data_IF_938632975327
#
_entry.id   IF_938632975327
#
_cell.length_a   1.000
_cell.length_b   1.000
_cell.length_c   1.000
_cell.angle_alpha   90.00
_cell.angle_beta   90.00
_cell.angle_gamma   90.00
#
_symmetry.space_group_name_H-M   'P 1'
#
loop_
_entity.id
_entity.type
_entity.pdbx_description
1 polymer ?
#
# COMPACT_ATOMS: atom_id res chain seq x y z
N UNK A 1 -28.29 17.08 24.31
CA UNK A 1 -26.78 17.78 24.38
C UNK A 1 -26.62 16.49 23.02
N UNK A 2 -26.21 18.38 21.88
CA UNK A 2 -25.68 17.37 20.44
C UNK A 2 -24.37 17.15 20.38
N UNK A 3 -23.58 16.17 20.61
CA UNK A 3 -22.19 15.90 20.67
C UNK A 3 -21.42 16.43 19.33
N UNK A 4 -21.19 17.29 19.31
CA UNK A 4 -20.70 17.93 17.70
C UNK A 4 -19.47 17.03 17.14
N UNK A 5 -19.44 16.21 17.75
CA UNK A 5 -18.06 14.85 17.10
C UNK A 5 -16.68 15.38 17.00
N UNK A 6 -16.61 17.09 17.94
CA UNK A 6 -15.23 17.54 17.57
C UNK A 6 -15.07 17.07 19.39
N UNK A 7 -13.45 16.66 19.02
CA UNK A 7 -12.95 16.92 20.06
C UNK A 7 -12.22 17.81 21.12
N UNK A 8 -12.58 17.87 22.46
CA UNK A 8 -12.08 18.75 23.37
C UNK A 8 -10.49 18.74 23.53
N UNK A 9 -10.09 19.67 23.40
CA UNK A 9 -8.66 19.86 23.87
C UNK A 9 -8.01 18.71 24.73
N UNK A 10 -8.78 18.73 26.03
CA UNK A 10 -8.78 17.41 26.72
C UNK A 10 -8.53 16.26 26.56
N UNK A 11 -9.35 15.94 25.95
CA UNK A 11 -9.69 14.76 24.99
C UNK A 11 -8.70 14.46 23.82
N UNK A 12 -8.34 15.46 23.12
CA UNK A 12 -6.89 15.53 22.20
C UNK A 12 -5.70 15.00 23.02
N UNK A 13 -5.29 15.85 23.93
CA UNK A 13 -4.35 16.01 24.96
C UNK A 13 -4.24 14.06 25.50
N UNK A 14 -5.74 14.10 26.30
CA UNK A 14 -5.65 12.50 27.10
C UNK A 14 -4.97 11.52 25.40
N UNK A 15 -6.19 11.47 24.46
CA UNK A 15 -5.26 10.65 23.38
C UNK A 15 -3.84 10.72 23.23
N UNK A 16 -3.47 11.74 22.59
CA UNK A 16 -1.81 12.14 22.26
C UNK A 16 -1.22 11.18 23.35
N UNK A 17 -1.52 11.66 24.94
CA UNK A 17 -0.66 11.18 26.05
C UNK A 17 -0.75 9.20 26.00
N UNK A 18 -1.90 9.19 25.40
CA UNK A 18 -2.39 6.98 26.00
C UNK A 18 -1.30 7.33 24.36
N UNK A 19 -1.35 7.35 23.17
CA UNK A 19 -0.70 7.01 21.76
C UNK A 19 0.85 7.28 22.14
N UNK A 20 1.11 8.14 22.74
CA UNK A 20 2.85 8.47 23.02
C UNK A 20 3.02 6.87 24.09
N UNK A 21 2.11 6.12 25.08
CA UNK A 21 2.69 5.14 26.13
C UNK A 21 2.54 4.36 25.78
N UNK A 22 2.12 3.70 24.09
CA UNK A 22 1.37 2.46 23.49
C UNK A 22 1.90 2.83 22.34
N UNK A 23 3.15 2.39 21.42
CA UNK A 23 3.34 3.21 20.18
C UNK A 23 2.83 1.55 19.38
N UNK A 24 1.66 1.40 18.41
CA UNK A 24 1.10 0.58 18.35
C UNK A 24 0.03 -0.06 18.25
N UNK A 25 -1.02 0.58 19.31
CA UNK A 25 -2.49 -0.22 20.06
C UNK A 25 -3.55 1.32 19.13
N UNK A 26 -4.67 0.59 19.32
CA UNK A 26 -5.84 0.75 18.87
C UNK A 26 -5.93 2.53 19.06
N UNK A 27 -5.55 3.31 20.09
CA UNK A 27 -5.44 4.50 20.38
C UNK A 27 -4.95 5.44 19.44
N UNK A 28 -3.58 4.97 18.85
CA UNK A 28 -3.07 5.85 17.88
C UNK A 28 -4.00 6.07 16.63
N UNK A 29 -4.59 4.88 16.19
CA UNK A 29 -5.73 4.74 14.74
C UNK A 29 -6.97 5.54 15.35
N UNK A 30 -7.34 5.53 16.29
CA UNK A 30 -8.30 5.94 17.40
C UNK A 30 -8.15 8.25 17.13
N UNK A 31 -7.01 8.21 17.64
CA UNK A 31 -6.63 9.50 17.96
C UNK A 31 -6.37 10.64 16.15
N UNK A 32 -6.12 9.52 15.19
CA UNK A 32 -5.73 9.69 14.12
C UNK A 32 -7.34 10.18 13.12
N UNK A 33 -8.33 9.04 13.62
CA UNK A 33 -9.61 9.14 12.87
C UNK A 33 -9.86 10.12 13.51
N UNK A 34 -10.27 10.71 14.80
CA UNK A 34 -10.72 11.57 15.69
C UNK A 34 -10.35 13.18 15.30
N UNK A 35 -8.84 13.08 14.58
CA UNK A 35 -8.19 14.21 14.33
C UNK A 35 -8.00 14.57 13.35
N UNK A 36 -8.17 13.42 12.18
CA UNK A 36 -8.37 13.71 10.65
C UNK A 36 -9.47 14.51 10.38
N UNK A 37 -8.93 15.65 9.60
CA UNK A 37 -10.16 16.63 8.84
C UNK A 37 -10.55 16.25 7.79
N UNK A 38 -11.84 15.45 7.65
CA UNK A 38 -12.51 15.05 6.22
C UNK A 38 -12.97 15.87 5.90
N UNK A 39 -13.04 16.47 4.45
CA UNK A 39 -13.77 17.86 3.80
C UNK A 39 -14.84 16.95 2.60
N UNK A 40 -16.31 17.07 3.38
CA UNK A 40 -17.28 16.92 2.28
C UNK A 40 -17.16 17.96 1.51
N UNK A 41 -17.27 17.84 0.26
CA UNK A 41 -16.57 18.69 -0.76
C UNK A 41 -18.36 18.76 -2.10
N UNK A 42 -18.89 19.70 -2.21
CA UNK A 42 -20.05 19.40 -3.18
C UNK A 42 -19.42 19.35 -4.53
N UNK A 43 -20.34 18.28 -5.80
CA UNK A 43 -19.82 17.59 -6.49
C UNK A 43 -18.87 18.38 -7.72
N UNK A 44 -19.22 19.25 -7.52
CA UNK A 44 -18.25 20.17 -8.72
C UNK A 44 -16.62 20.40 -7.97
N UNK A 45 -16.51 20.28 -6.50
CA UNK A 45 -15.11 20.70 -6.45
C UNK A 45 -14.42 19.01 -5.84
N UNK A 46 -15.41 18.53 -5.97
CA UNK A 46 -14.87 16.95 -5.53
C UNK A 46 -14.25 16.40 -7.41
N UNK A 47 -15.21 17.04 -8.01
CA UNK A 47 -14.75 16.70 -9.69
C UNK A 47 -13.28 17.49 -9.82
N UNK A 48 -12.99 18.50 -9.33
CA UNK A 48 -12.17 19.29 -9.41
C UNK A 48 -10.55 18.98 -8.52
N UNK A 49 -10.70 18.61 -7.27
CA UNK A 49 -9.75 17.65 -6.37
C UNK A 49 -9.89 16.40 -6.96
N UNK A 50 -10.66 15.70 -7.86
CA UNK A 50 -10.53 14.39 -8.79
C UNK A 50 -9.53 14.16 -9.67
N UNK A 51 -9.87 15.59 -10.28
CA UNK A 51 -9.17 15.90 -11.63
C UNK A 51 -7.26 15.85 -11.14
N UNK A 52 -7.41 16.79 -10.09
CA UNK A 52 -6.21 17.19 -9.38
C UNK A 52 -5.27 15.84 -9.37
N UNK A 53 -5.14 15.12 -8.30
CA UNK A 53 -4.95 14.07 -8.21
C UNK A 53 -4.70 13.14 -9.30
N UNK A 54 -5.42 12.89 -10.27
CA UNK A 54 -5.09 12.18 -11.79
C UNK A 54 -3.60 12.95 -12.50
N UNK A 55 -3.80 14.47 -12.28
CA UNK A 55 -2.73 14.62 -12.86
C UNK A 55 -1.62 14.96 -12.19
N UNK A 56 -1.49 15.08 -11.14
CA UNK A 56 -0.16 14.58 -10.00
C UNK A 56 0.18 12.83 -10.41
N UNK A 57 -0.76 11.59 -9.94
CA UNK A 57 -0.46 10.75 -10.61
C UNK A 57 -0.03 10.18 -12.40
N UNK A 58 -0.52 11.15 -12.80
CA UNK A 58 -0.11 10.79 -14.41
C UNK A 58 2.07 11.56 -14.50
N UNK A 59 1.80 13.08 -13.94
CA UNK A 59 2.89 13.01 -13.56
C UNK A 59 3.73 12.24 -12.72
N UNK A 60 3.78 11.53 -12.08
CA UNK A 60 4.33 10.49 -11.17
C UNK A 60 4.62 9.49 -12.22
N UNK A 61 3.67 9.00 -13.05
CA UNK A 61 4.22 7.64 -13.75
C UNK A 61 5.01 8.31 -14.66
N UNK A 62 4.85 9.30 -15.43
CA UNK A 62 5.87 9.65 -16.56
C UNK A 62 7.64 9.83 -15.50
N UNK A 63 7.46 10.27 -14.22
CA UNK A 63 8.74 10.52 -13.26
C UNK A 63 9.27 9.11 -13.61
N UNK A 64 8.47 8.08 -13.07
CA UNK A 64 8.49 6.68 -12.47
C UNK A 64 9.23 6.03 -14.08
N UNK A 65 8.42 6.25 -14.89
CA UNK A 65 8.84 5.93 -16.46
C UNK A 65 10.23 6.35 -16.49
N UNK A 66 10.84 7.75 -15.95
CA UNK A 66 12.07 8.15 -16.12
C UNK A 66 13.20 7.57 -15.10
N UNK A 67 12.72 6.89 -14.36
CA UNK A 67 13.91 6.26 -13.09
C UNK A 67 13.76 7.38 -12.07
N UNK A 68 12.98 8.56 -11.84
CA UNK A 68 12.91 9.73 -11.18
C UNK A 68 12.42 9.13 -9.80
N UNK A 69 12.64 8.10 -9.11
CA UNK A 69 11.64 7.34 -8.13
C UNK A 69 11.67 8.23 -7.30
N UNK A 70 12.36 8.93 -6.58
CA UNK A 70 11.84 10.17 -5.29
C UNK A 70 11.06 10.97 -5.84
N UNK A 71 11.12 11.55 -6.92
CA UNK A 71 10.07 12.95 -7.64
C UNK A 71 8.68 12.16 -7.78
N UNK A 72 9.22 11.02 -8.22
CA UNK A 72 7.75 9.96 -8.69
C UNK A 72 7.16 9.53 -7.47
N UNK A 73 7.60 9.35 -5.99
CA UNK A 73 7.11 9.52 -4.76
C UNK A 73 6.62 10.29 -3.90
N UNK A 74 7.23 11.46 -4.45
CA UNK A 74 6.42 12.94 -4.07
C UNK A 74 5.27 13.24 -4.66
N UNK A 75 5.31 12.63 -6.23
CA UNK A 75 3.73 13.04 -6.74
C UNK A 75 2.57 12.27 -6.44
N UNK A 76 3.27 11.12 -6.37
CA UNK A 76 1.70 9.88 -5.68
C UNK A 76 1.46 10.13 -4.13
N UNK A 77 2.33 10.73 -3.31
CA UNK A 77 2.29 11.39 -1.92
C UNK A 77 0.97 12.52 -1.77
N UNK A 78 1.61 13.79 -2.47
CA UNK A 78 0.22 14.46 -3.45
C UNK A 78 -0.67 14.59 -3.97
N UNK A 79 -0.52 13.40 -4.74
CA UNK A 79 -1.96 13.17 -5.19
C UNK A 79 -3.14 11.85 -4.16
N UNK A 80 -1.89 10.93 -3.11
CA UNK A 80 -3.02 10.59 -2.14
C UNK A 80 -3.29 11.18 -0.99
N UNK A 81 -2.72 12.90 -0.52
CA UNK A 81 -3.33 13.45 0.27
C UNK A 81 -4.58 14.09 -0.40
N UNK A 82 -4.89 14.36 -1.63
CA UNK A 82 -6.00 15.06 -2.19
C UNK A 82 -7.43 13.78 -1.50
N UNK A 83 -7.01 12.60 -2.06
CA UNK A 83 -8.01 11.50 -2.15
C UNK A 83 -7.76 11.06 -0.78
N UNK A 84 -7.30 11.39 0.56
CA UNK A 84 -7.32 10.78 1.55
C UNK A 84 -8.55 11.85 2.34
N UNK A 85 -8.16 13.28 2.21
CA UNK A 85 -8.84 14.55 2.77
C UNK A 85 -10.16 14.34 2.46
N UNK A 86 -10.44 13.76 1.41
CA UNK A 86 -12.22 14.00 0.96
C UNK A 86 -12.88 13.21 0.81
N UNK A 87 -14.28 13.50 1.03
CA UNK A 87 -15.31 12.16 0.94
C UNK A 87 -16.73 12.28 0.43
N UNK A 88 -16.76 11.39 -0.08
CA UNK A 88 -17.80 10.81 -1.06
C UNK A 88 -19.31 11.68 -0.35
N UNK A 89 -20.22 12.22 -1.14
CA UNK A 89 -21.32 12.49 -0.84
C UNK A 89 -22.70 11.36 -0.94
N UNK A 90 -22.15 10.36 -1.62
CA UNK A 90 -22.92 8.82 -1.69
C UNK A 90 -21.89 7.79 -1.45
N UNK A 91 -22.78 6.90 -1.80
CA UNK A 91 -21.69 5.55 -1.82
C UNK A 91 -21.05 5.23 -2.95
N UNK A 92 -21.62 5.79 -4.37
CA UNK A 92 -21.02 5.63 -5.40
C UNK A 92 -19.71 6.70 -5.73
N UNK A 93 -20.01 8.07 -4.77
CA UNK A 93 -18.57 8.89 -4.92
C UNK A 93 -17.79 8.29 -4.31
N UNK A 94 -17.66 7.90 -3.09
CA UNK A 94 -17.38 7.44 -2.02
C UNK A 94 -16.19 5.67 -2.33
N UNK A 95 -17.04 5.16 -3.52
CA UNK A 95 -16.46 4.12 -4.02
C UNK A 95 -15.26 4.35 -5.13
N UNK A 96 -15.47 5.44 -5.41
CA UNK A 96 -14.78 6.10 -7.21
C UNK A 96 -13.28 6.76 -5.96
N UNK A 97 -13.89 7.39 -4.89
CA UNK A 97 -12.35 8.36 -3.89
C UNK A 97 -11.82 6.80 -3.54
N UNK A 98 -12.46 5.76 -3.34
CA UNK A 98 -11.72 4.34 -2.74
C UNK A 98 -10.76 3.95 -3.94
N UNK A 99 -11.23 4.10 -4.95
CA UNK A 99 -10.51 3.18 -6.14
C UNK A 99 -9.60 3.74 -6.77
N UNK A 100 -9.60 5.26 -6.46
CA UNK A 100 -8.73 6.46 -7.04
C UNK A 100 -7.51 6.23 -5.75
N UNK A 101 -7.66 6.42 -4.58
CA UNK A 101 -7.18 6.23 -2.80
C UNK A 101 -6.02 4.92 -3.24
N UNK A 102 -6.11 3.84 -3.69
CA UNK A 102 -6.18 2.39 -3.40
C UNK A 102 -5.01 2.65 -5.13
N UNK A 103 -5.38 3.36 -6.42
CA UNK A 103 -4.47 3.58 -7.23
C UNK A 103 -3.38 4.24 -6.98
N UNK A 104 -3.34 5.57 -5.91
CA UNK A 104 -2.52 6.28 -5.33
C UNK A 104 -1.33 5.19 -4.44
N UNK A 105 -1.80 4.33 -4.10
CA UNK A 105 -1.02 3.55 -2.96
C UNK A 105 -0.69 2.34 -3.48
N UNK A 106 -1.17 1.52 -4.75
CA UNK A 106 -0.39 0.63 -5.88
C UNK A 106 0.80 1.85 -6.42
N UNK A 107 0.44 2.81 -6.82
CA UNK A 107 1.25 3.82 -7.74
C UNK A 107 3.01 3.89 -6.28
N UNK A 108 2.59 4.52 -5.28
CA UNK A 108 3.57 4.67 -4.38
C UNK A 108 4.23 2.94 -4.14
N UNK A 109 3.91 1.46 -4.33
CA UNK A 109 4.12 0.42 -3.99
C UNK A 109 4.90 0.02 -4.94
N UNK A 110 4.88 0.80 -6.56
CA UNK A 110 5.71 0.26 -7.40
C UNK A 110 6.88 1.45 -7.16
N UNK A 111 7.17 2.51 -6.68
CA UNK A 111 7.73 3.21 -6.49
C UNK A 111 9.25 2.43 -4.89
N UNK A 112 8.34 1.99 -4.32
CA UNK A 112 8.70 1.22 -2.64
C UNK A 112 9.78 0.12 -3.51
N UNK A 113 9.02 -0.69 -4.56
CA UNK A 113 9.39 -1.92 -4.92
C UNK A 113 10.59 -1.55 -6.32
N UNK A 114 10.61 -0.95 -6.98
CA UNK A 114 11.74 -0.17 -7.57
C UNK A 114 12.77 -0.28 -6.74
N UNK A 115 13.30 0.80 -5.29
CA UNK A 115 13.92 1.09 -4.87
C UNK A 115 14.87 -0.07 -3.53
N UNK A 116 13.53 -1.46 -3.64
CA UNK A 116 14.25 -2.57 -2.79
C UNK A 116 13.41 -2.70 -1.02
N UNK A 117 12.30 -1.51 -1.21
CA UNK A 117 11.50 -1.25 0.20
C UNK A 117 10.37 -2.03 -0.27
N UNK A 118 10.60 -3.31 0.07
CA UNK A 118 9.58 -4.27 0.34
C UNK A 118 8.72 -4.43 1.06
N UNK A 119 9.10 -3.81 2.81
CA UNK A 119 8.47 -4.00 3.46
C UNK A 119 7.15 -2.68 3.32
N UNK A 120 7.75 -1.19 2.78
CA UNK A 120 6.65 -0.20 3.08
C UNK A 120 6.07 -0.93 1.72
N UNK A 121 6.43 -1.55 0.68
CA UNK A 121 5.75 -2.02 -0.62
C UNK A 121 4.52 -2.68 -0.03
N UNK A 122 4.89 -3.60 0.55
CA UNK A 122 3.40 -4.60 1.33
C UNK A 122 2.72 -3.90 2.22
N UNK A 123 3.24 -3.13 2.98
CA UNK A 123 2.50 -1.93 4.37
C UNK A 123 1.38 -1.11 3.47
N UNK A 124 1.57 -0.33 2.02
CA UNK A 124 0.45 0.61 1.33
C UNK A 124 -0.19 -0.69 0.51
N UNK A 125 0.29 -2.16 0.10
CA UNK A 125 -0.89 -2.69 -0.53
C UNK A 125 -1.76 -3.25 0.33
N UNK A 126 -1.86 -3.51 1.63
CA UNK A 126 -2.36 -4.03 2.33
C UNK A 126 -3.41 -3.09 2.98
N UNK A 127 -2.80 -1.78 3.02
CA UNK A 127 -4.15 -0.76 2.79
C UNK A 127 -5.27 -0.45 1.78
N UNK A 128 -4.11 -0.86 0.08
CA UNK A 128 -5.06 -0.41 -0.83
C UNK A 128 -5.73 -1.97 -1.32
N UNK A 129 -5.39 -3.09 -0.43
CA UNK A 129 -6.52 -4.02 -0.38
C UNK A 129 -7.81 -3.80 0.68
N UNK A 130 -7.51 -3.00 1.44
CA UNK A 130 -8.61 -3.26 2.38
C UNK A 130 -9.52 -1.96 1.56
N UNK A 131 -9.26 -1.19 0.46
CA UNK A 131 -10.31 -0.28 -0.34
C UNK A 131 -10.90 -1.09 -1.51
N UNK A 132 -9.81 -1.84 -2.08
CA UNK A 132 -10.44 -2.47 -3.27
C UNK A 132 -10.40 -4.44 -3.26
N UNK A 133 -10.96 -5.10 -2.40
CA UNK A 133 -10.81 -5.84 -1.89
C UNK A 133 -10.58 -7.35 -2.88
N UNK A 134 -11.66 -6.81 -3.85
CA UNK A 134 -10.90 -8.13 -5.44
C UNK A 134 -10.13 -7.50 -6.34
N UNK A 135 -9.40 -6.63 -6.34
CA UNK A 135 -7.99 -6.57 -7.73
C UNK A 135 -7.38 -7.46 -8.06
N UNK A 136 -7.25 -7.66 -8.68
CA UNK A 136 -6.05 -9.34 -9.25
C UNK A 136 -4.71 -8.43 -9.73
N UNK A 137 -4.85 -7.19 -9.93
CA UNK A 137 -3.11 -6.46 -9.90
C UNK A 137 -2.64 -6.45 -9.04
N UNK A 138 -3.45 -5.80 -7.95
CA UNK A 138 -3.34 -5.79 -6.54
C UNK A 138 -2.49 -6.94 -5.87
N UNK A 139 -2.97 -7.76 -5.83
CA UNK A 139 -2.31 -9.06 -5.08
C UNK A 139 -1.20 -10.06 -5.98
N UNK A 140 -0.84 -9.74 -7.51
CA UNK A 140 -0.17 -10.00 -8.30
C UNK A 140 1.41 -8.69 -8.06
N UNK A 141 0.65 -7.41 -7.58
CA UNK A 141 1.97 -7.00 -7.23
C UNK A 141 2.52 -7.29 -5.67
N UNK A 142 1.29 -7.33 -4.96
CA UNK A 142 1.77 -7.98 -3.15
C UNK A 142 2.86 -8.97 -2.98
N UNK A 143 2.08 -9.99 -4.01
CA UNK A 143 2.81 -11.49 -4.65
C UNK A 143 4.34 -11.18 -4.68
N UNK A 144 4.95 -10.50 -5.96
CA UNK A 144 6.17 -9.46 -5.92
C UNK A 144 6.64 -8.62 -4.74
N UNK A 145 6.18 -8.43 -4.14
CA UNK A 145 6.51 -7.86 -2.93
C UNK A 145 7.12 -8.18 -1.72
N UNK A 146 5.94 -9.28 -1.66
CA UNK A 146 6.39 -10.15 -0.54
C UNK A 146 7.74 -11.26 -1.08
N UNK A 147 7.88 -11.64 -2.54
CA UNK A 147 8.97 -12.34 -2.79
C UNK A 147 10.30 -11.86 -2.60
N UNK A 148 10.05 -10.44 -2.68
CA UNK A 148 11.24 -9.80 -2.76
C UNK A 148 11.79 -9.31 -1.66
N UNK A 149 10.83 -9.57 -0.50
CA UNK A 149 11.23 -9.34 0.78
C UNK A 149 11.48 -10.55 1.69
N UNK A 150 11.24 -11.98 0.88
CA UNK A 150 11.93 -13.33 1.28
C UNK A 150 10.41 -13.69 1.44
N UNK A 151 9.54 -13.28 2.18
CA UNK A 151 8.46 -13.86 2.10
C UNK A 151 7.57 -15.08 1.15
N UNK A 152 8.19 -15.64 0.55
CA UNK A 152 7.66 -16.81 -0.45
C UNK A 152 6.56 -17.44 -0.13
N UNK A 153 6.02 -18.09 1.34
CA UNK A 153 4.71 -18.38 1.79
C UNK A 153 3.15 -17.54 1.28
N UNK A 154 3.88 -16.01 1.73
CA UNK A 154 2.57 -15.07 1.63
C UNK A 154 2.72 -15.15 0.35
N UNK A 155 3.89 -15.00 -0.50
CA UNK A 155 3.62 -14.53 -2.56
C UNK A 155 2.69 -15.59 -2.86
N UNK A 156 2.96 -16.79 -2.45
CA UNK A 156 2.48 -18.33 -3.23
C UNK A 156 0.92 -18.18 -2.58
N UNK A 157 0.60 -17.69 -1.79
CA UNK A 157 -0.68 -17.36 -1.03
C UNK A 157 -1.55 -16.04 -1.79
N UNK A 158 -1.23 -15.18 -2.01
CA UNK A 158 -1.83 -14.19 -3.02
C UNK A 158 -1.73 -14.70 -4.40
N UNK A 159 -0.57 -15.15 -5.28
CA UNK A 159 -0.84 -16.04 -6.44
C UNK A 159 -2.14 -17.26 -6.41
N UNK A 160 -1.78 -17.60 -5.05
CA UNK A 160 -3.81 -19.05 -4.86
C UNK A 160 -4.71 -18.06 -4.57
N UNK A 161 -5.05 -16.66 -4.56
CA UNK A 161 -5.61 -15.80 -4.39
C UNK A 161 -6.23 -15.47 -5.38
N UNK A 162 -5.48 -14.76 -6.61
CA UNK A 162 -5.45 -14.95 -8.15
C UNK A 162 -5.93 -15.46 -8.70
N UNK A 163 -5.47 -16.98 -8.64
CA UNK A 163 -5.84 -18.07 -9.83
C UNK A 163 -7.61 -18.67 -9.00
N UNK A 164 -7.94 -18.18 -7.98
CA UNK A 164 -9.09 -18.39 -7.31
C UNK A 164 -10.43 -17.19 -7.86
N UNK A 165 -9.88 -16.13 -8.16
CA UNK A 165 -10.45 -15.10 -8.72
C UNK A 165 -10.88 -15.08 -9.67
N UNK A 166 -9.91 -15.58 -10.70
CA UNK A 166 -9.78 -15.53 -11.84
C UNK A 166 -9.04 -16.33 -12.84
N UNK A 167 -9.69 -17.56 -13.02
CA UNK A 167 -8.66 -18.73 -13.71
C UNK A 167 -8.26 -18.97 -14.87
N UNK A 168 -9.03 -18.02 -15.74
CA UNK A 168 -8.43 -17.62 -16.82
C UNK A 168 -7.26 -16.87 -17.19
N UNK A 169 -7.25 -16.49 -15.83
CA UNK A 169 -5.22 -14.93 -15.75
C UNK A 169 -4.35 -16.07 -15.46
N UNK A 170 -4.19 -17.63 -15.84
CA UNK A 170 -3.29 -18.43 -15.26
C UNK A 170 -1.83 -18.31 -15.85
N UNK A 171 -1.26 -17.95 -16.64
CA UNK A 171 -0.06 -18.08 -17.05
C UNK A 171 0.31 -16.79 -16.35
N UNK A 172 -0.25 -16.19 -16.54
CA UNK A 172 0.78 -14.59 -15.49
C UNK A 172 0.94 -15.34 -14.41
N UNK A 173 -0.05 -15.69 -13.57
CA UNK A 173 -0.14 -16.16 -12.19
C UNK A 173 1.04 -17.56 -12.23
N UNK A 174 1.18 -18.62 -13.17
CA UNK A 174 2.19 -19.74 -13.29
C UNK A 174 3.80 -19.52 -13.45
N UNK A 175 3.47 -17.82 -14.39
CA UNK A 175 5.25 -17.09 -14.37
C UNK A 175 5.64 -16.82 -13.10
N UNK A 176 4.62 -16.00 -12.45
CA UNK A 176 5.03 -15.50 -11.26
C UNK A 176 5.07 -16.71 -9.81
N UNK A 177 4.71 -17.89 -10.42
CA UNK A 177 4.72 -18.91 -9.07
C UNK A 177 6.20 -19.61 -9.38
N UNK A 178 6.35 -19.21 -10.53
CA UNK A 178 7.54 -20.05 -10.77
C UNK A 178 8.93 -18.80 -10.55
N UNK A 179 8.96 -17.58 -10.93
CA UNK A 179 9.25 -16.44 -10.58
C UNK A 179 9.82 -17.08 -8.89
N UNK A 180 8.61 -16.81 -7.97
CA UNK A 180 8.74 -17.06 -6.64
C UNK A 180 9.71 -18.01 -6.16
N UNK A 181 9.58 -19.48 -6.84
CA UNK A 181 10.39 -20.53 -6.70
C UNK A 181 11.67 -20.43 -7.40
N UNK A 182 12.12 -19.96 -8.31
CA UNK A 182 13.31 -19.61 -8.59
C UNK A 182 13.98 -18.65 -7.95
N UNK A 183 13.57 -18.02 -7.36
CA UNK A 183 13.97 -16.73 -5.91
C UNK A 183 14.24 -17.50 -4.48
N UNK A 184 13.52 -18.27 -4.19
CA UNK A 184 13.39 -19.30 -3.22
C UNK A 184 14.70 -20.04 -3.23
N UNK A 185 14.90 -20.85 -4.08
CA UNK A 185 15.74 -21.70 -4.17
C UNK A 185 17.26 -21.00 -4.71
N UNK A 186 17.56 -20.05 -4.85
CA UNK A 186 18.31 -19.18 -4.74
C UNK A 186 18.86 -18.72 -3.79
N UNK A 187 17.95 -18.18 -2.49
CA UNK A 187 18.45 -17.86 -1.23
C UNK A 187 18.75 -19.02 -0.50
N UNK A 188 17.89 -20.63 -0.60
CA UNK A 188 18.40 -21.51 -0.10
C UNK A 188 19.81 -21.66 -0.51
N UNK A 189 20.32 -21.65 -1.87
CA UNK A 189 21.42 -22.19 -1.86
C UNK A 189 22.42 -21.44 -1.48
N UNK A 190 22.63 -19.80 -1.66
CA UNK A 190 23.05 -18.75 -0.72
C UNK A 190 23.18 -19.45 0.58
N UNK A 191 22.38 -19.45 1.24
CA UNK A 191 22.73 -19.59 2.72
C UNK A 191 23.25 -21.04 2.95
N UNK A 192 23.11 -22.22 2.58
CA UNK A 192 23.77 -23.34 2.12
C UNK A 192 25.41 -23.59 2.03
N UNK A 193 25.42 -22.20 0.79
CA UNK A 193 27.22 -21.81 0.73
C UNK A 193 27.78 -21.17 1.55
N UNK A 194 26.56 -20.29 1.90
CA UNK A 194 27.36 -19.47 3.36
C UNK A 194 28.09 -20.45 4.46
N UNK A 195 26.90 -21.52 5.27
CA UNK A 195 27.00 -21.82 6.00
C UNK A 195 28.11 -22.97 5.79
N UNK A 196 28.28 -23.76 4.66
CA UNK A 196 29.59 -24.31 4.58
C UNK A 196 30.87 -23.63 4.49
N UNK A 197 31.22 -22.69 4.09
CA UNK A 197 31.94 -21.86 4.14
C UNK A 197 32.68 -20.76 6.14
N UNK A 198 31.66 -20.93 6.79
CA UNK A 198 31.76 -20.81 7.88
C UNK A 198 31.81 -21.79 8.75
N UNK A 199 31.72 -23.14 8.33
CA UNK A 199 32.21 -24.29 8.97
C UNK A 199 33.55 -24.54 8.45
N UNK A 200 34.12 -24.07 6.87
CA UNK A 200 35.29 -24.50 6.82
C UNK A 200 36.57 -24.00 7.49
N UNK A 201 36.00 -22.23 7.80
CA UNK A 201 37.14 -21.24 8.47
C UNK A 201 37.08 -21.61 9.39
N UNK A 202 36.41 -22.20 10.44
CA UNK A 202 36.53 -22.40 11.65
C UNK A 202 37.07 -23.88 12.77
N UNK A 203 37.40 -24.51 10.61
CA UNK A 203 38.86 -26.09 11.21
C UNK A 203 39.96 -25.47 10.93
#
# INVERSE_FOLDING_TARGET
MIDDGRLSEDEAEHMLVQSLKHPGTDGHDEFKAKTEKKMKLETKELVGALNEHIELRVAGNRLYGAKKFDEARQKYDEALSIVTIVSGMSGGDQKEIDTNRAACLMNIAAVCMAVKDFGEAVRVLNEAQALIPNNIKLFMRRARAHTGRGDFGDALADLDHVRKMDPEYCLDVDDAVAHVQAVKQQALAKERAMAKKALDAGT
#
